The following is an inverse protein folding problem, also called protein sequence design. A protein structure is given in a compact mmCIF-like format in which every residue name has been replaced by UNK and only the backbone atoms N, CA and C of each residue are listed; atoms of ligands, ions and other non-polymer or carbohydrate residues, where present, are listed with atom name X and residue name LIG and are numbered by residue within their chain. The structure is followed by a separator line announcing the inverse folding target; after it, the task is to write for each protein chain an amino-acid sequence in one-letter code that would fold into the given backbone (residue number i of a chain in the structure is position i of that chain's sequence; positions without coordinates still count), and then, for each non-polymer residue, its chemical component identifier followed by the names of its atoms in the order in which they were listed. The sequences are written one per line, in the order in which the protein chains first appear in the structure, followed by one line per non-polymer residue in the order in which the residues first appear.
data_IF_917785603100
#
_entry.id   IF_917785603100
#
_cell.length_a   1.000
_cell.length_b   1.000
_cell.length_c   1.000
_cell.angle_alpha   90.00
_cell.angle_beta   90.00
_cell.angle_gamma   90.00
#
_symmetry.space_group_name_H-M   'P 1'
#
loop_
_entity.id
_entity.type
_entity.pdbx_description
1 polymer ?
#
# COMPACT_ATOMS: atom_id res chain seq x y z
N UNK A 1 10.72 3.28 7.79
CA UNK A 1 10.60 3.28 6.41
C UNK A 1 11.20 2.99 5.05
N UNK A 2 11.92 4.31 5.05
CA UNK A 2 13.83 4.33 4.07
C UNK A 2 14.29 2.67 4.25
N UNK A 3 14.34 2.17 5.21
CA UNK A 3 15.43 0.67 5.08
C UNK A 3 14.77 -0.19 4.59
N UNK A 4 13.56 -0.48 4.44
CA UNK A 4 12.71 -1.62 4.04
C UNK A 4 12.58 -1.39 2.38
N UNK A 5 12.49 -0.06 2.19
CA UNK A 5 12.56 -0.21 0.41
C UNK A 5 13.50 -0.15 0.13
N UNK A 6 14.86 0.28 0.58
CA UNK A 6 16.36 0.40 0.17
C UNK A 6 16.49 -0.88 0.21
N UNK A 7 16.59 -2.15 1.54
CA UNK A 7 16.70 -3.30 1.25
C UNK A 7 16.15 -4.17 0.16
N UNK A 8 14.56 -3.87 -0.39
CA UNK A 8 14.12 -4.36 -1.15
C UNK A 8 14.35 -4.37 -2.22
N UNK A 9 15.18 -3.12 -2.58
CA UNK A 9 15.31 -2.35 -4.17
C UNK A 9 16.36 -3.05 -4.02
N UNK A 10 18.01 -2.99 -2.94
CA UNK A 10 19.14 -3.58 -3.17
C UNK A 10 19.29 -4.60 -3.56
N UNK A 11 17.74 -5.80 -3.18
CA UNK A 11 17.91 -7.24 -3.02
C UNK A 11 17.22 -7.38 -4.79
N UNK A 12 16.57 -6.69 -5.16
CA UNK A 12 16.14 -6.62 -6.61
C UNK A 12 17.32 -6.63 -7.41
N UNK A 13 18.02 -5.57 -7.21
CA UNK A 13 19.47 -5.15 -8.17
C UNK A 13 20.35 -6.39 -7.95
N UNK A 14 20.58 -7.15 -6.80
CA UNK A 14 21.62 -8.02 -6.66
C UNK A 14 21.00 -9.04 -7.88
N UNK A 15 19.68 -9.30 -8.38
CA UNK A 15 18.96 -10.31 -8.96
C UNK A 15 18.93 -9.60 -10.52
N UNK A 16 19.20 -8.44 -10.71
CA UNK A 16 18.94 -7.93 -11.97
C UNK A 16 18.01 -8.05 -12.02
N UNK A 17 16.59 -7.44 -11.59
CA UNK A 17 15.04 -7.22 -11.53
C UNK A 17 15.07 -5.59 -11.10
N UNK A 18 13.94 -5.21 -11.83
CA UNK A 18 13.72 -3.65 -11.29
C UNK A 18 12.84 -3.82 -10.18
N UNK A 19 12.83 -2.73 -10.06
CA UNK A 19 12.09 -2.13 -8.17
C UNK A 19 10.94 -2.56 -8.15
N UNK A 20 10.04 -2.45 -9.34
CA UNK A 20 8.64 -3.15 -9.68
C UNK A 20 8.80 -4.84 -9.20
N UNK A 21 9.44 -5.33 -9.86
CA UNK A 21 9.41 -6.73 -9.81
C UNK A 21 10.04 -7.17 -8.48
N UNK A 22 11.10 -6.44 -7.67
CA UNK A 22 11.29 -6.59 -6.41
C UNK A 22 10.36 -6.57 -5.59
N UNK A 23 9.13 -5.60 -5.61
CA UNK A 23 8.31 -5.41 -5.12
C UNK A 23 7.23 -6.42 -5.26
N UNK A 24 6.89 -6.63 -6.66
CA UNK A 24 5.32 -7.31 -7.12
C UNK A 24 6.34 -9.19 -6.44
N UNK A 25 7.45 -9.34 -6.69
CA UNK A 25 7.77 -10.81 -6.06
C UNK A 25 8.07 -11.10 -4.45
N UNK A 26 8.29 -9.98 -3.87
CA UNK A 26 8.98 -9.71 -2.58
C UNK A 26 7.60 -9.47 -1.54
N UNK A 27 6.13 -10.30 -1.81
CA UNK A 27 4.63 -10.14 -1.17
C UNK A 27 4.67 -9.10 -1.01
N UNK A 28 4.76 -8.26 -1.88
CA UNK A 28 3.90 -6.75 -2.38
C UNK A 28 3.51 -6.05 -1.03
N UNK A 29 2.56 -4.81 -1.48
CA UNK A 29 1.73 -4.18 -1.15
C UNK A 29 1.64 -4.53 0.40
N UNK A 30 1.73 -3.89 1.43
CA UNK A 30 0.80 -3.73 2.29
C UNK A 30 0.47 -2.28 3.37
N UNK A 31 -0.47 -2.87 4.30
CA UNK A 31 -0.77 -1.61 4.99
C UNK A 31 -1.01 -1.80 6.26
N UNK A 32 -0.34 -0.69 6.99
CA UNK A 32 -0.51 -1.19 8.91
C UNK A 32 -1.07 0.10 9.31
N UNK A 33 -1.49 0.39 10.13
CA UNK A 33 -2.44 1.17 10.96
C UNK A 33 -2.03 0.95 12.40
N UNK A 34 -1.20 1.40 12.95
CA UNK A 34 -0.75 1.60 14.83
C UNK A 34 -1.85 2.27 15.58
N UNK A 35 -2.30 1.86 16.40
CA UNK A 35 -2.90 2.27 17.71
C UNK A 35 -2.17 2.36 18.89
N UNK A 36 -1.64 3.55 19.45
CA UNK A 36 -0.79 3.36 20.56
C UNK A 36 -1.54 3.88 21.80
N UNK A 37 -1.49 3.18 22.99
CA UNK A 37 -1.86 4.39 24.32
C UNK A 37 -1.31 5.34 25.14
N UNK A 38 -0.46 5.64 24.08
CA UNK A 38 0.47 7.44 24.40
C UNK A 38 0.86 8.77 23.71
N UNK A 39 0.71 9.47 23.95
CA UNK A 39 -0.14 11.01 23.45
C UNK A 39 -0.05 11.53 22.15
N UNK A 40 1.36 10.86 20.92
CA UNK A 40 1.73 11.58 19.97
C UNK A 40 0.59 10.49 18.87
N UNK A 41 0.03 11.27 18.03
CA UNK A 41 -0.76 10.48 16.93
C UNK A 41 0.45 10.02 15.40
N UNK A 42 1.38 10.35 15.86
CA UNK A 42 2.38 9.89 14.28
C UNK A 42 2.27 8.34 14.75
N UNK A 43 1.54 7.69 14.02
CA UNK A 43 2.17 6.12 13.74
C UNK A 43 1.65 5.66 12.52
N UNK A 44 2.40 6.56 11.72
CA UNK A 44 2.89 5.44 10.10
C UNK A 44 1.78 4.97 9.65
N UNK A 45 1.48 5.05 8.40
CA UNK A 45 0.93 3.77 7.24
C UNK A 45 2.08 3.26 6.52
N UNK A 46 2.39 2.07 6.79
CA UNK A 46 3.21 1.25 6.14
C UNK A 46 2.59 0.88 4.79
N UNK A 47 3.36 1.22 3.80
CA UNK A 47 3.09 0.08 2.36
C UNK A 47 3.51 -1.04 1.51
N UNK A 48 4.93 -1.70 2.99
CA UNK A 48 5.40 -2.70 2.43
C UNK A 48 5.63 -3.46 3.69
N UNK A 49 5.25 -4.77 3.16
CA UNK A 49 5.34 -6.19 3.94
C UNK A 49 6.77 -6.38 4.54
N UNK A 50 7.28 -6.63 5.88
CA UNK A 50 8.24 -6.56 6.86
C UNK A 50 9.20 -7.33 6.17
N UNK A 51 8.85 -8.81 5.58
CA UNK A 51 9.30 -9.92 5.15
C UNK A 51 9.67 -9.22 3.55
N UNK A 52 9.46 -8.85 2.64
CA UNK A 52 9.52 -8.53 1.78
C UNK A 52 11.15 -8.74 1.19
N UNK A 53 11.62 -8.19 1.60
CA UNK A 53 13.29 -8.71 1.17
C UNK A 53 13.97 -10.10 0.94
N UNK A 54 13.11 -10.59 2.17
CA UNK A 54 13.57 -12.53 2.16
C UNK A 54 13.28 -12.90 1.48
N UNK A 55 11.24 -12.36 0.96
CA UNK A 55 10.37 -13.18 0.38
C UNK A 55 11.08 -13.41 -1.16
N UNK A 56 11.69 -12.20 -1.55
CA UNK A 56 12.34 -11.98 -2.70
C UNK A 56 13.34 -12.83 -2.96
N UNK A 57 14.20 -12.82 -2.20
CA UNK A 57 15.56 -13.33 -2.19
C UNK A 57 14.99 -15.07 -2.39
N UNK A 58 13.66 -15.27 -1.84
CA UNK A 58 13.95 -16.70 -2.06
C UNK A 58 13.33 -17.08 -3.43
N UNK A 59 12.15 -16.16 -4.14
CA UNK A 59 11.41 -16.13 -5.40
C UNK A 59 12.66 -15.67 -6.52
N UNK A 60 13.20 -15.03 -6.46
CA UNK A 60 14.17 -14.25 -7.43
C UNK A 60 15.10 -15.96 -8.35
N UNK A 61 15.04 -16.95 -7.88
CA UNK A 61 15.84 -17.96 -8.55
C UNK A 61 14.71 -18.37 -9.08
N UNK A 62 13.65 -18.44 -8.57
CA UNK A 62 12.55 -19.40 -9.26
C UNK A 62 11.73 -18.42 -10.34
N UNK A 63 11.65 -17.12 -10.42
CA UNK A 63 11.13 -16.16 -11.24
C UNK A 63 11.91 -16.68 -12.87
N UNK A 64 13.40 -17.12 -12.54
CA UNK A 64 14.48 -17.01 -13.46
C UNK A 64 14.49 -18.72 -14.18
N UNK A 65 13.75 -19.02 -13.36
CA UNK A 65 13.42 -20.76 -14.50
C UNK A 65 11.85 -21.14 -14.82
N UNK A 66 11.35 -20.29 -13.95
CA UNK A 66 9.48 -20.98 -14.38
C UNK A 66 8.85 -19.38 -14.20
N UNK A 67 9.01 -18.34 -14.79
CA UNK A 67 8.70 -16.73 -14.55
C UNK A 67 7.13 -16.76 -14.57
N UNK A 68 6.38 -17.16 -15.47
CA UNK A 68 4.94 -17.36 -15.32
C UNK A 68 4.25 -17.76 -13.50
N UNK A 69 4.85 -19.05 -13.73
CA UNK A 69 4.45 -19.95 -12.25
C UNK A 69 4.78 -19.13 -11.22
N UNK A 70 5.94 -18.66 -10.91
CA UNK A 70 6.41 -17.33 -9.95
C UNK A 70 5.80 -16.57 -9.69
N UNK A 71 5.30 -15.72 -10.95
CA UNK A 71 4.70 -14.29 -10.75
C UNK A 71 3.18 -14.80 -10.33
N UNK A 72 2.66 -15.79 -10.93
CA UNK A 72 1.03 -15.90 -10.45
C UNK A 72 0.96 -16.43 -9.09
N UNK A 73 2.11 -16.81 -8.49
CA UNK A 73 2.33 -17.47 -6.75
C UNK A 73 2.37 -16.24 -5.97
N UNK A 74 3.20 -15.30 -6.81
CA UNK A 74 3.17 -14.11 -5.97
C UNK A 74 2.35 -12.93 -6.58
N UNK A 75 1.20 -12.97 -7.41
CA UNK A 75 -0.02 -12.32 -7.19
C UNK A 75 -1.01 -13.21 -6.03
N UNK A 76 -1.26 -14.28 -5.98
CA UNK A 76 -1.86 -14.98 -5.40
C UNK A 76 -1.48 -14.56 -3.86
N UNK A 77 0.05 -14.69 -3.41
CA UNK A 77 0.37 -14.27 -1.99
C UNK A 77 0.17 -13.12 -1.28
N UNK A 78 0.15 -12.06 -2.47
CA UNK A 78 -0.15 -10.57 -1.96
C UNK A 78 -1.76 -10.43 -1.88
N UNK A 79 -2.62 -10.98 -3.07
CA UNK A 79 -3.80 -10.91 -2.53
C UNK A 79 -4.20 -11.09 -1.52
N UNK A 80 -3.83 -12.66 -1.11
CA UNK A 80 -3.76 -13.09 0.43
C UNK A 80 -3.54 -12.64 1.31
N UNK A 81 -2.49 -12.04 2.12
CA UNK A 81 -1.86 -10.77 2.59
C UNK A 81 -2.69 -10.15 2.90
N UNK A 82 -3.13 -9.50 1.90
CA UNK A 82 -4.18 -8.17 1.99
C UNK A 82 -5.56 -8.88 2.42
N UNK A 83 -5.99 -9.48 2.01
CA UNK A 83 -7.64 -9.97 2.10
C UNK A 83 -7.57 -10.95 3.59
N UNK A 84 -6.85 -11.59 3.97
CA UNK A 84 -6.80 -12.76 4.93
C UNK A 84 -5.86 -12.43 6.31
N UNK A 85 -5.73 -11.35 5.95
CA UNK A 85 -4.41 -10.73 7.48
C UNK A 85 -5.84 -10.35 8.34
N UNK A 86 -6.03 -11.07 9.66
CA UNK A 86 -7.25 -10.84 10.01
C UNK A 86 -6.77 -9.39 11.34
N UNK A 87 -5.40 -9.23 11.71
CA UNK A 87 -4.45 -8.30 12.17
C UNK A 87 -5.75 -6.84 12.23
N UNK A 88 -5.91 -6.00 13.22
CA UNK A 88 -7.23 -4.94 13.70
C UNK A 88 -6.31 -3.80 13.16
N UNK A 89 -5.00 -3.73 13.05
CA UNK A 89 -4.18 -2.72 12.80
C UNK A 89 -3.50 -3.15 11.34
N UNK A 90 -4.01 -3.68 10.71
CA UNK A 90 -3.51 -4.71 9.13
C UNK A 90 -4.51 -4.54 7.77
N UNK A 91 -3.62 -4.46 6.76
CA UNK A 91 -4.53 -4.44 5.78
C UNK A 91 -5.98 -3.78 5.70
N UNK A 92 -7.10 -4.26 4.86
CA UNK A 92 -8.32 -3.92 5.06
C UNK A 92 -9.11 -3.22 6.25
N UNK A 93 -8.67 -4.44 7.24
CA UNK A 93 -9.42 -3.38 8.77
C UNK A 93 -8.82 -2.66 9.17
N UNK A 94 -7.10 -2.40 9.21
CA UNK A 94 -6.74 -1.11 9.45
C UNK A 94 -7.28 0.23 8.78
N UNK A 95 -7.19 0.04 7.74
CA UNK A 95 -7.77 0.94 7.07
C UNK A 95 -9.36 1.74 7.04
N UNK A 96 -9.68 0.97 7.77
CA UNK A 96 -11.67 0.84 8.07
C UNK A 96 -11.62 1.49 9.66
N UNK A 97 -10.76 1.37 10.31
CA UNK A 97 -10.58 1.58 11.81
C UNK A 97 -9.87 3.36 11.58
N UNK A 98 -8.45 3.41 10.89
CA UNK A 98 -8.29 4.64 10.19
C UNK A 98 -9.20 5.54 10.05
N UNK A 99 -10.46 4.96 8.69
CA UNK A 99 -11.26 5.86 8.21
C UNK A 99 -12.20 6.75 9.17
N UNK A 100 -12.52 5.03 10.22
CA UNK A 100 -13.37 5.55 11.54
C UNK A 100 -12.94 6.52 12.50
N UNK A 101 -11.68 6.89 12.78
CA UNK A 101 -10.53 7.51 13.69
C UNK A 101 -10.47 9.10 13.32
N UNK A 102 -10.43 9.14 11.69
CA UNK A 102 -10.10 10.22 10.79
C UNK A 102 -11.31 11.39 11.42
N UNK A 103 -12.07 10.70 11.14
CA UNK A 103 -13.28 11.90 11.84
C UNK A 103 -13.47 12.82 13.02
N UNK A 104 -12.64 12.61 14.18
CA UNK A 104 -12.41 13.12 15.32
C UNK A 104 -10.36 13.19 15.15
N UNK A 105 -9.89 13.56 14.89
CA UNK A 105 -8.10 13.78 14.44
C UNK A 105 -8.32 15.24 15.20
N UNK A 106 -9.06 16.39 14.77
CA UNK A 106 -8.62 17.25 15.09
C UNK A 106 -8.89 17.51 16.73
N UNK A 107 -9.56 16.54 17.25
CA UNK A 107 -9.46 16.72 18.95
C UNK A 107 -7.93 15.92 19.57
N UNK A 108 -7.39 15.49 18.67
CA UNK A 108 -6.10 15.54 19.08
C UNK A 108 -5.03 16.41 18.78
N UNK A 109 -4.21 16.24 19.97
CA UNK A 109 -3.00 16.89 20.06
C UNK A 109 -1.92 17.17 18.67
N UNK A 110 -1.23 18.08 18.25
CA UNK A 110 -0.80 17.87 17.00
C UNK A 110 -1.03 17.33 15.62
N UNK A 111 -2.35 17.25 15.64
CA UNK A 111 -3.23 16.49 14.72
C UNK A 111 -2.81 17.15 13.34
N UNK A 112 -2.57 18.17 12.85
CA UNK A 112 -2.03 18.76 11.92
C UNK A 112 -1.06 18.28 11.28
N UNK A 113 0.03 18.34 12.33
CA UNK A 113 1.47 17.87 11.83
C UNK A 113 1.34 16.36 11.81
N UNK A 114 0.37 15.52 12.11
CA UNK A 114 -0.07 14.22 11.64
C UNK A 114 -0.22 13.82 10.18
N UNK A 115 -1.50 14.68 10.29
CA UNK A 115 -2.07 14.74 8.88
C UNK A 115 -0.77 15.19 7.69
N UNK A 116 -0.27 16.00 7.98
CA UNK A 116 1.02 16.77 7.07
C UNK A 116 1.93 15.50 6.38
N UNK A 117 2.54 14.70 7.85
CA UNK A 117 3.44 13.60 7.79
C UNK A 117 2.58 12.17 6.87
N UNK A 118 1.48 12.09 7.28
CA UNK A 118 0.47 11.23 6.19
C UNK A 118 0.69 11.31 4.98
N UNK A 119 0.48 12.52 4.60
CA UNK A 119 -0.07 12.83 3.22
C UNK A 119 1.63 13.28 2.82
N UNK A 120 2.64 14.04 3.47
CA UNK A 120 3.98 13.27 2.39
C UNK A 120 4.73 11.89 2.06
N UNK A 121 3.98 10.92 3.35
CA UNK A 121 4.36 9.92 3.41
C UNK A 121 3.52 9.13 2.37
N UNK A 122 1.84 9.20 2.03
CA UNK A 122 1.78 8.61 0.47
C UNK A 122 2.33 9.30 -0.69
N UNK A 123 2.75 10.77 -0.72
CA UNK A 123 3.09 11.00 -1.91
C UNK A 123 4.66 10.49 -2.20
N UNK A 124 5.76 10.68 -1.08
CA UNK A 124 6.75 10.57 -1.15
C UNK A 124 7.03 8.82 -1.63
N UNK A 125 6.15 8.17 -1.73
CA UNK A 125 6.23 6.56 -2.02
C UNK A 125 5.03 6.45 -2.92
N UNK A 126 4.84 7.28 -3.85
CA UNK A 126 3.75 6.79 -4.99
C UNK A 126 2.74 6.23 -4.40
N UNK A 127 1.99 6.81 -3.89
CA UNK A 127 0.97 5.98 -3.09
C UNK A 127 0.88 4.77 -2.28
N UNK A 128 1.76 4.73 -1.37
CA UNK A 128 2.51 3.80 -0.56
C UNK A 128 2.47 2.64 -1.53
N UNK A 129 3.52 2.77 -2.41
CA UNK A 129 4.02 1.81 -3.66
C UNK A 129 2.97 1.35 -4.24
N UNK A 130 1.86 1.55 -4.31
CA UNK A 130 0.84 1.27 -4.87
C UNK A 130 0.87 1.37 -6.97
N UNK A 131 1.36 2.65 -7.35
CA UNK A 131 2.17 3.22 -8.35
C UNK A 131 3.23 1.93 -9.05
N UNK A 132 4.24 1.80 -8.02
CA UNK A 132 5.26 0.73 -8.73
C UNK A 132 5.01 -0.75 -8.77
N UNK A 133 3.55 -1.08 -7.69
CA UNK A 133 2.91 -2.50 -7.86
C UNK A 133 1.95 -2.24 -9.17
N UNK A 134 1.77 -1.16 -9.53
CA UNK A 134 1.21 -0.77 -10.93
C UNK A 134 2.05 -1.02 -12.22
N UNK A 135 3.14 -0.93 -12.14
CA UNK A 135 4.64 -1.08 -13.04
C UNK A 135 4.50 -2.31 -13.15
N UNK A 136 4.25 -3.17 -11.88
CA UNK A 136 4.58 -4.75 -11.80
C UNK A 136 3.61 -5.34 -12.35
N UNK A 137 2.27 -5.54 -12.28
CA UNK A 137 1.22 -5.77 -13.77
C UNK A 137 1.59 -5.41 -14.58
N UNK A 138 1.80 -3.99 -15.44
CA UNK A 138 2.30 -4.13 -16.67
C UNK A 138 3.57 -5.15 -16.95
N UNK A 139 4.23 -4.79 -16.15
CA UNK A 139 5.50 -5.52 -16.34
C UNK A 139 5.65 -7.05 -16.55
N UNK A 140 4.40 -7.40 -15.72
CA UNK A 140 4.15 -8.75 -15.98
C UNK A 140 3.10 -9.27 -16.89
N UNK A 141 2.54 -8.12 -17.77
CA UNK A 141 1.19 -8.76 -18.44
C UNK A 141 1.47 -9.45 -19.72
N UNK A 142 3.14 -9.71 -19.90
CA UNK A 142 3.20 -11.13 -21.11
C UNK A 142 3.36 -12.34 -20.53
N UNK A 143 2.79 -12.33 -18.88
CA UNK A 143 2.86 -13.81 -18.51
C UNK A 143 1.30 -13.99 -18.04
N UNK A 144 0.66 -13.56 -18.03
CA UNK A 144 -0.42 -13.03 -16.51
C UNK A 144 -1.55 -11.79 -17.26
N UNK A 145 -2.65 -12.41 -17.82
CA UNK A 145 -3.37 -11.09 -18.36
C UNK A 145 -3.50 -10.17 -16.78
N UNK A 146 -2.89 -9.25 -16.84
CA UNK A 146 -3.62 -8.12 -15.80
C UNK A 146 -4.21 -7.07 -15.93
N UNK A 147 -4.59 -6.52 -17.36
CA UNK A 147 -5.22 -5.86 -17.89
C UNK A 147 -6.09 -5.01 -17.17
N UNK A 148 -7.51 -5.64 -16.55
CA UNK A 148 -8.11 -5.38 -15.68
C UNK A 148 -7.84 -5.04 -14.20
N UNK A 149 -6.92 -5.64 -13.79
CA UNK A 149 -5.89 -5.23 -12.30
C UNK A 149 -5.05 -4.08 -12.57
N UNK A 150 -4.70 -3.64 -13.55
CA UNK A 150 -3.74 -2.43 -13.95
C UNK A 150 -4.64 -1.49 -14.02
N UNK A 151 -6.00 -1.55 -14.63
CA UNK A 151 -7.55 0.01 -14.49
C UNK A 151 -7.66 0.08 -12.80
N UNK A 152 -8.24 -1.11 -12.89
CA UNK A 152 -8.37 -0.97 -10.86
C UNK A 152 -7.16 0.23 -10.44
N UNK A 153 -6.27 -0.75 -10.00
CA UNK A 153 -5.42 -0.21 -9.28
C UNK A 153 -4.73 1.38 -9.71
N UNK A 154 -4.98 1.46 -11.26
CA UNK A 154 -4.47 2.64 -11.33
C UNK A 154 -5.54 3.77 -11.01
N UNK A 155 -6.77 3.59 -10.81
CA UNK A 155 -8.08 4.09 -10.27
C UNK A 155 -7.44 4.29 -8.43
N UNK A 156 -7.33 3.67 -7.77
CA UNK A 156 -7.24 3.14 -6.48
C UNK A 156 -5.94 4.43 -6.06
N UNK A 157 -4.38 4.05 -7.32
CA UNK A 157 -3.18 4.80 -7.06
C UNK A 157 -4.05 6.85 -7.07
N UNK A 158 -4.85 6.88 -8.08
CA UNK A 158 -5.75 8.34 -8.14
C UNK A 158 -5.93 8.93 -6.94
N UNK A 159 -6.55 7.61 -5.97
CA UNK A 159 -7.90 8.20 -4.92
C UNK A 159 -6.83 8.21 -3.97
N UNK A 160 -5.54 7.21 -3.96
CA UNK A 160 -4.75 7.52 -2.65
C UNK A 160 -3.96 9.27 -2.89
N UNK A 161 -3.91 9.38 -3.67
CA UNK A 161 -3.46 10.62 -4.04
C UNK A 161 -4.35 11.88 -4.10
N UNK A 162 -5.21 11.50 -4.14
CA UNK A 162 -6.22 12.81 -3.54
C UNK A 162 -6.46 12.88 -2.61
N UNK A 163 -6.60 11.63 -1.62
CA UNK A 163 -6.34 11.74 -0.01
C UNK A 163 -5.32 12.38 0.26
N UNK A 164 -4.38 12.28 0.02
CA UNK A 164 -3.23 12.83 0.09
C UNK A 164 -3.34 14.52 0.34
N UNK A 165 -3.51 14.87 -0.74
CA UNK A 165 -4.03 16.39 -1.05
C UNK A 165 -5.17 16.87 0.06
N UNK A 166 -6.12 16.12 -0.16
CA UNK A 166 -7.05 16.28 1.07
C UNK A 166 -6.59 16.51 2.40
N UNK A 167 -5.98 15.37 3.08
CA UNK A 167 -5.10 16.02 4.05
C UNK A 167 -4.35 16.87 4.45
N UNK A 168 -3.40 17.55 3.33
CA UNK A 168 -2.68 18.66 3.84
C UNK A 168 -3.93 19.70 3.63
N UNK A 169 -4.82 19.62 2.92
CA UNK A 169 -5.84 21.21 2.54
C UNK A 169 -6.29 21.11 3.74
N UNK A 170 -6.96 20.16 4.68
CA UNK A 170 -7.27 20.01 6.11
C UNK A 170 -6.29 20.46 6.97
N UNK A 171 -4.75 19.94 6.86
CA UNK A 171 -4.01 20.50 8.32
C UNK A 171 -4.31 22.07 7.50
N UNK A 172 -4.04 22.61 6.62
CA UNK A 172 -3.55 24.03 6.30
C UNK A 172 -5.03 24.84 6.68
N UNK A 173 -6.06 23.98 6.47
CA UNK A 173 -7.34 24.89 7.16
C UNK A 173 -7.57 25.28 8.47
N UNK A 174 -8.65 26.69 9.23
CA UNK A 174 -8.71 26.98 10.37
C UNK A 174 -9.63 26.40 10.90
N UNK A 175 -10.68 25.75 10.02
CA UNK A 175 -11.53 24.78 10.40
C UNK A 175 -11.74 23.66 9.60
N UNK A 176 -10.88 22.68 9.37
CA UNK A 176 -10.90 20.89 8.84
C UNK A 176 -12.06 20.50 8.70
N UNK A 177 -12.44 20.35 7.60
CA UNK A 177 -13.59 18.94 6.92
C UNK A 177 -13.03 17.81 7.16
N UNK A 178 -12.75 17.24 8.06
CA UNK A 178 -11.89 15.82 8.44
C UNK A 178 -12.97 14.66 7.77
N UNK A 179 -14.37 14.95 7.79
CA UNK A 179 -15.09 13.88 7.17
C UNK A 179 -14.91 13.54 6.00
N UNK A 180 -14.05 14.44 4.75
CA UNK A 180 -14.15 14.29 3.62
C UNK A 180 -12.78 13.18 3.58
N UNK A 181 -11.55 13.60 4.37
CA UNK A 181 -11.00 12.30 4.11
C UNK A 181 -10.98 11.05 4.96
N UNK A 182 -11.88 11.20 5.80
CA UNK A 182 -12.57 9.69 6.41
C UNK A 182 -13.22 9.08 5.39
N UNK A 183 -14.48 9.50 4.43
CA UNK A 183 -15.20 9.26 3.36
C UNK A 183 -14.06 8.62 2.20
N UNK A 184 -12.95 9.28 2.20
CA UNK A 184 -11.99 8.95 1.49
C UNK A 184 -11.51 7.23 1.46
N UNK A 185 -10.69 7.17 2.61
CA UNK A 185 -10.45 6.36 3.16
C UNK A 185 -11.59 5.13 3.33
N UNK A 186 -12.40 5.07 3.37
CA UNK A 186 -14.05 4.09 3.58
C UNK A 186 -13.58 3.74 2.46
N UNK A 187 -13.74 4.67 1.25
CA UNK A 187 -13.90 4.10 -0.45
C UNK A 187 -12.54 3.49 -1.09
N UNK A 188 -11.23 4.05 -0.27
CA UNK A 188 -10.19 3.11 -0.99
C UNK A 188 -10.13 1.84 0.14
N UNK A 189 -10.66 1.86 1.05
CA UNK A 189 -10.84 0.12 1.64
C UNK A 189 -11.80 -0.90 1.16
N UNK A 190 -13.04 -0.11 0.68
CA UNK A 190 -13.72 -1.33 -0.40
C UNK A 190 -13.33 -1.30 -1.41
N UNK A 191 -12.61 -0.38 -2.48
CA UNK A 191 -12.12 -0.43 -3.68
C UNK A 191 -10.42 -1.38 -3.31
N UNK A 192 -9.85 -1.33 -2.78
CA UNK A 192 -8.93 -2.35 -2.42
C UNK A 192 -9.17 -3.68 -2.21
N UNK A 193 -10.25 -4.03 -1.19
CA UNK A 193 -10.72 -5.61 -1.19
C UNK A 193 -11.36 -5.91 -2.42
N UNK A 194 -11.88 -5.00 -3.40
CA UNK A 194 -12.40 -5.94 -4.19
C UNK A 194 -11.51 -6.16 -5.74
N UNK A 195 -10.29 -5.05 -5.60
CA UNK A 195 -9.13 -5.16 -6.44
C UNK A 195 -8.33 -6.55 -6.07
N UNK A 196 -7.75 -6.76 -4.31
CA UNK A 196 -7.05 -7.65 -4.38
C UNK A 196 -7.79 -9.49 -3.92
N UNK A 197 -9.47 -8.80 -4.16
CA UNK A 197 -10.32 -10.62 -4.75
C UNK A 197 -9.75 -10.71 -5.78
N UNK A 198 -10.07 -9.78 -6.91
CA UNK A 198 -10.19 -9.84 -8.25
C UNK A 198 -8.13 -10.36 -8.45
N UNK A 199 -7.24 -9.90 -8.16
CA UNK A 199 -6.40 -10.79 -8.24
C UNK A 199 -5.98 -11.90 -7.86
N UNK A 200 -6.78 -12.44 -7.30
CA UNK A 200 -6.83 -14.29 -6.46
C UNK A 200 -7.39 -14.57 -8.79
N UNK A 201 -7.65 -13.92 -9.35
CA UNK A 201 -8.73 -14.36 -10.30
C UNK A 201 -8.24 -14.45 -11.69
N UNK A 202 -6.61 -13.66 -11.51
CA UNK A 202 -5.42 -13.05 -12.95
C UNK A 202 -4.23 -14.56 -12.56
#
# INVERSE_FOLDING_TARGET
MQTIWTELVSCAQSHNLSAAMGLGLGAGVYFEYYRRPSPAPTRFITGLHRAASTTLAQRAPQYASAPEQTVRAALRENALWFNLDRQPTAALLGMELWAEELAFYDALPDWRVSLQAMARTILDSDALYRRIYLEFLQTCASFVPTSAAQTELSEIVNEWLQLANCLQDCAASAAPALETPSRLVRRLAFREEHFWGKVLDV
#
